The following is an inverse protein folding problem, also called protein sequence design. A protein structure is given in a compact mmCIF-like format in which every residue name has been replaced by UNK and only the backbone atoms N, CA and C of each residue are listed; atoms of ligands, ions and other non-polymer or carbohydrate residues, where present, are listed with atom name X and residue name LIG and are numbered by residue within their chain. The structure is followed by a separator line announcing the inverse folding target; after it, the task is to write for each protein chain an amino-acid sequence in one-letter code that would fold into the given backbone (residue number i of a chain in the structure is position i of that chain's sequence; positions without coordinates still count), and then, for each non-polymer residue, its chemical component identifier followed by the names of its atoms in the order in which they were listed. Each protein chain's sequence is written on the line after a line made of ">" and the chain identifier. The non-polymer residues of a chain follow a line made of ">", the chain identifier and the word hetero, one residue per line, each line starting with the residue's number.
data_IF_286739662651
#
_entry.id   IF_286739662651
#
_cell.length_a   1.000
_cell.length_b   1.000
_cell.length_c   1.000
_cell.angle_alpha   90.00
_cell.angle_beta   90.00
_cell.angle_gamma   90.00
#
_symmetry.space_group_name_H-M   'P 1'
#
loop_
_entity.id
_entity.type
_entity.pdbx_description
1 polymer ?
#
# COMPACT_ATOMS: atom_id res chain seq x y z
N UNK A 1 25.00 14.55 -0.99
CA UNK A 1 24.16 13.90 0.10
C UNK A 1 23.54 13.44 -1.35
N UNK A 2 23.47 12.00 -1.03
CA UNK A 2 22.32 10.86 -1.89
C UNK A 2 21.27 10.66 -1.17
N UNK A 3 20.28 10.81 -2.04
CA UNK A 3 19.21 10.96 -1.51
C UNK A 3 18.54 9.20 -1.55
N UNK A 4 18.22 8.67 -0.76
CA UNK A 4 18.05 7.16 -0.90
C UNK A 4 16.29 7.24 -0.67
N UNK A 5 16.32 6.50 -2.24
CA UNK A 5 14.91 6.08 -2.21
C UNK A 5 14.55 4.65 -1.54
N UNK A 6 13.68 3.99 -1.27
CA UNK A 6 13.42 2.88 -0.67
C UNK A 6 12.26 2.28 -0.96
N UNK A 7 11.92 1.62 -2.58
CA UNK A 7 10.58 1.29 -2.99
C UNK A 7 10.59 -0.36 -3.00
N UNK A 8 9.80 -1.11 -2.92
CA UNK A 8 9.46 -2.73 -2.83
C UNK A 8 9.16 -3.08 -4.29
N UNK A 9 9.64 -4.38 -4.43
CA UNK A 9 8.88 -4.96 -5.85
C UNK A 9 9.65 -6.01 -5.72
N UNK A 10 9.60 -6.86 -7.16
CA UNK A 10 9.76 -7.99 -7.35
C UNK A 10 10.41 -8.70 -8.66
N UNK A 11 11.76 -9.30 -8.15
CA UNK A 11 12.52 -9.86 -9.24
C UNK A 11 11.44 -11.11 -9.78
N UNK A 12 11.19 -11.35 -10.86
CA UNK A 12 10.81 -12.34 -12.16
C UNK A 12 11.74 -12.97 -12.36
N UNK A 13 11.53 -14.43 -12.92
CA UNK A 13 12.83 -15.02 -13.32
C UNK A 13 13.13 -15.00 -14.58
N UNK A 14 12.85 -13.91 -15.46
CA UNK A 14 12.87 -13.56 -16.58
C UNK A 14 14.07 -12.21 -16.27
N UNK A 15 14.01 -11.84 -15.31
CA UNK A 15 14.82 -10.99 -14.89
C UNK A 15 14.59 -9.32 -14.22
N UNK A 16 12.94 -9.48 -14.89
CA UNK A 16 12.41 -8.01 -15.15
C UNK A 16 11.88 -7.66 -13.92
N UNK A 17 12.23 -6.38 -13.19
CA UNK A 17 12.12 -5.75 -11.67
C UNK A 17 10.53 -5.44 -12.19
N UNK A 18 9.44 -5.99 -11.42
CA UNK A 18 8.11 -5.08 -11.41
C UNK A 18 8.33 -4.37 -10.00
N UNK A 19 7.94 -3.28 -9.88
CA UNK A 19 8.01 -1.99 -8.74
C UNK A 19 6.54 -2.04 -8.49
N UNK A 20 6.17 -2.21 -7.53
CA UNK A 20 4.96 -2.61 -6.12
C UNK A 20 4.62 -0.95 -6.38
N UNK A 21 5.12 0.27 -6.73
CA UNK A 21 4.58 1.58 -6.80
C UNK A 21 5.33 2.22 -7.52
N UNK A 22 4.83 3.37 -8.02
CA UNK A 22 5.82 4.46 -8.98
C UNK A 22 6.54 5.16 -8.04
N UNK A 23 7.93 5.04 -8.74
CA UNK A 23 8.82 5.69 -7.70
C UNK A 23 8.61 7.63 -7.89
N UNK A 24 8.54 8.33 -7.07
CA UNK A 24 8.28 9.94 -7.23
C UNK A 24 9.64 10.25 -7.59
N UNK A 25 10.65 10.16 -8.63
CA UNK A 25 11.95 10.22 -8.89
C UNK A 25 11.82 11.36 -10.32
N UNK A 26 12.71 12.09 -10.34
CA UNK A 26 12.62 13.32 -11.55
C UNK A 26 13.20 11.69 -12.91
N UNK A 27 12.55 12.00 -14.03
CA UNK A 27 13.56 11.34 -15.09
C UNK A 27 14.76 11.55 -15.48
N UNK A 28 15.54 10.31 -15.74
CA UNK A 28 16.73 10.13 -15.58
C UNK A 28 17.28 8.60 -15.25
N UNK A 29 18.70 8.81 -15.09
CA UNK A 29 19.22 7.18 -15.30
C UNK A 29 19.07 7.61 -13.59
N UNK A 30 18.96 6.03 -12.91
CA UNK A 30 18.97 5.59 -11.88
C UNK A 30 20.15 4.24 -11.62
N UNK A 31 20.79 4.33 -10.19
CA UNK A 31 20.92 3.33 -9.76
C UNK A 31 20.61 2.38 -9.02
N UNK A 32 19.87 0.99 -8.78
CA UNK A 32 19.30 0.30 -8.37
C UNK A 32 20.40 -0.46 -7.13
N UNK A 33 19.95 -0.21 -6.10
CA UNK A 33 20.63 -1.68 -5.22
C UNK A 33 19.04 -2.82 -5.03
N UNK A 34 19.31 -4.18 -5.18
CA UNK A 34 18.62 -5.28 -5.12
C UNK A 34 18.91 -5.40 -3.66
N UNK A 35 17.69 -5.55 -2.76
CA UNK A 35 17.87 -6.23 -1.30
C UNK A 35 16.80 -7.40 -1.09
N UNK A 36 17.57 -8.86 -1.07
CA UNK A 36 16.46 -9.51 -1.18
C UNK A 36 15.92 -9.78 0.41
N UNK A 37 14.66 -9.43 -0.10
CA UNK A 37 13.52 -9.32 1.53
C UNK A 37 13.53 -10.86 1.85
N UNK A 38 13.64 -11.53 3.43
CA UNK A 38 13.57 -12.78 3.82
C UNK A 38 12.25 -13.15 3.26
N UNK A 39 12.16 -14.49 2.85
CA UNK A 39 10.94 -15.19 2.18
C UNK A 39 9.95 -15.78 3.40
N UNK A 40 8.99 -15.29 3.97
CA UNK A 40 8.14 -15.71 5.05
C UNK A 40 8.03 -17.51 5.34
N UNK A 41 8.99 -18.65 6.01
CA UNK A 41 9.01 -19.59 5.97
C UNK A 41 7.26 -20.41 5.01
N UNK A 42 7.58 -21.36 4.55
CA UNK A 42 6.20 -22.14 3.97
C UNK A 42 5.53 -23.10 5.48
N UNK A 43 6.16 -23.13 6.22
CA UNK A 43 5.84 -23.57 7.23
C UNK A 43 5.63 -22.68 8.78
N UNK A 44 5.29 -21.61 8.47
CA UNK A 44 4.78 -20.44 9.27
C UNK A 44 3.50 -21.17 9.91
N UNK A 45 3.71 -21.52 11.61
CA UNK A 45 2.83 -21.89 12.23
C UNK A 45 1.39 -20.70 12.52
N UNK A 46 1.03 -19.47 12.50
CA UNK A 46 0.71 -18.59 11.83
C UNK A 46 -0.48 -18.38 10.86
N UNK A 47 0.79 -18.93 9.64
CA UNK A 47 -0.01 -19.15 8.40
C UNK A 47 -0.92 -20.25 8.20
N UNK A 48 -0.16 -21.93 8.52
CA UNK A 48 -0.88 -22.78 8.98
C UNK A 48 -2.42 -22.60 9.61
N UNK A 49 -2.03 -22.01 10.54
CA UNK A 49 -3.61 -21.76 12.00
C UNK A 49 -4.58 -21.20 10.84
N UNK A 50 -4.02 -20.01 10.22
CA UNK A 50 -4.86 -18.97 9.60
C UNK A 50 -5.97 -20.05 7.80
N UNK A 51 -5.09 -20.82 7.02
CA UNK A 51 -5.40 -22.20 6.21
C UNK A 51 -6.29 -22.88 6.93
N UNK A 52 -5.91 -23.28 8.07
CA UNK A 52 -7.21 -24.35 8.62
C UNK A 52 -8.25 -23.56 9.16
N UNK A 53 -8.47 -22.63 9.36
CA UNK A 53 -9.57 -21.24 9.92
C UNK A 53 -10.07 -21.56 8.77
N UNK A 54 -9.82 -21.12 7.50
CA UNK A 54 -10.62 -20.83 6.13
C UNK A 54 -11.13 -22.31 6.26
N UNK A 55 -10.10 -23.50 6.12
CA UNK A 55 -11.02 -24.80 5.21
C UNK A 55 -12.17 -25.18 6.20
N UNK A 56 -12.16 -24.67 7.68
CA UNK A 56 -13.81 -24.78 8.63
C UNK A 56 -14.58 -24.05 8.62
N UNK A 57 -14.14 -22.43 7.73
CA UNK A 57 -15.13 -21.64 7.45
C UNK A 57 -16.09 -22.07 6.07
N UNK A 58 -15.02 -22.72 4.92
CA UNK A 58 -15.56 -23.18 4.05
C UNK A 58 -16.57 -24.44 4.38
N UNK A 59 -16.13 -25.36 4.93
CA UNK A 59 -16.94 -26.51 5.56
C UNK A 59 -18.00 -26.11 6.01
N UNK A 60 -18.27 -25.58 6.67
CA UNK A 60 -19.56 -24.75 7.58
C UNK A 60 -20.63 -23.62 6.49
N UNK A 61 -19.85 -23.23 4.98
CA UNK A 61 -20.44 -23.06 4.45
C UNK A 61 -20.77 -21.97 4.18
N UNK A 62 -19.86 -21.08 4.91
CA UNK A 62 -19.35 -19.78 4.95
C UNK A 62 -19.00 -19.06 3.22
N UNK A 63 -19.41 -18.39 2.77
CA UNK A 63 -19.53 -17.60 1.51
C UNK A 63 -18.40 -16.18 1.76
N UNK A 64 -17.47 -16.13 1.91
CA UNK A 64 -16.43 -15.37 1.78
C UNK A 64 -16.86 -13.83 0.86
N UNK A 65 -16.82 -12.85 1.01
CA UNK A 65 -16.79 -11.85 0.19
C UNK A 65 -15.72 -11.75 -1.48
N UNK A 66 -16.46 -11.70 -2.21
CA UNK A 66 -15.88 -11.46 -3.59
C UNK A 66 -14.27 -10.69 -3.52
N UNK A 67 -13.30 -11.10 -4.19
CA UNK A 67 -12.14 -9.71 -4.45
C UNK A 67 -12.65 -8.76 -4.83
N UNK A 68 -13.81 -8.60 -5.97
CA UNK A 68 -14.28 -7.28 -6.23
C UNK A 68 -14.92 -6.28 -5.04
N UNK A 69 -15.65 -6.96 -4.38
CA UNK A 69 -16.72 -6.50 -3.27
C UNK A 69 -15.42 -6.23 -2.12
N UNK A 70 -14.40 -6.49 -2.01
CA UNK A 70 -13.09 -5.67 -1.09
C UNK A 70 -12.51 -4.82 -1.81
N UNK A 71 -11.91 -4.67 -3.23
CA UNK A 71 -11.40 -3.72 -3.52
C UNK A 71 -12.45 -2.16 -3.68
N UNK A 72 -13.32 -2.90 -3.88
CA UNK A 72 -14.52 -1.69 -4.11
C UNK A 72 -14.45 -1.43 -2.93
N UNK A 73 -14.58 -1.62 -1.45
CA UNK A 73 -14.66 -1.41 -0.09
C UNK A 73 -13.56 -0.77 0.45
N UNK A 74 -11.81 -1.44 -0.57
CA UNK A 74 -10.61 -0.24 -0.30
C UNK A 74 -10.98 0.59 -0.63
N UNK A 75 -10.96 0.64 -2.06
CA UNK A 75 -11.41 1.98 -2.66
C UNK A 75 -12.13 3.44 -2.32
N UNK A 76 -13.38 2.87 -1.63
CA UNK A 76 -14.30 4.13 -0.70
C UNK A 76 -13.12 4.13 0.08
N UNK A 77 -12.67 3.79 1.03
CA UNK A 77 -12.07 3.96 2.19
C UNK A 77 -10.89 5.21 1.86
N UNK A 78 -10.18 4.85 0.99
CA UNK A 78 -9.10 5.46 0.14
C UNK A 78 -9.89 6.81 -0.02
N UNK A 79 -10.83 6.97 -0.70
CA UNK A 79 -11.20 8.19 -1.73
C UNK A 79 -11.86 9.08 -0.36
N UNK A 80 -12.58 8.51 1.04
CA UNK A 80 -12.57 9.11 2.18
C UNK A 80 -11.98 9.44 2.57
N UNK A 81 -11.03 8.75 3.17
CA UNK A 81 -9.40 9.34 3.57
C UNK A 81 -9.32 10.49 3.49
N UNK A 82 -8.86 10.92 1.75
CA UNK A 82 -8.18 11.38 0.51
C UNK A 82 -9.06 12.81 0.98
N UNK A 83 -10.72 12.56 0.97
CA UNK A 83 -11.67 13.82 1.16
C UNK A 83 -11.29 14.54 2.50
N UNK A 84 -11.48 13.50 3.42
CA UNK A 84 -11.07 14.11 4.54
C UNK A 84 -9.55 14.74 4.81
N UNK A 85 -8.81 14.30 4.57
CA UNK A 85 -7.30 14.80 4.47
C UNK A 85 -7.34 16.09 3.57
N UNK A 86 -8.19 16.21 2.47
CA UNK A 86 -8.52 17.28 1.66
C UNK A 86 -9.25 18.55 2.25
N UNK A 87 -10.23 17.89 3.09
CA UNK A 87 -10.71 18.85 4.08
C UNK A 87 -10.46 19.50 5.33
N UNK A 88 -9.15 18.92 5.71
CA UNK A 88 -8.26 19.20 7.01
C UNK A 88 -7.01 20.51 6.33
N UNK A 89 -6.49 20.28 5.37
CA UNK A 89 -5.44 20.34 4.49
C UNK A 89 -6.32 21.98 4.31
N UNK A 90 -7.50 22.34 3.64
CA UNK A 90 -8.07 23.29 3.29
C UNK A 90 -8.52 24.19 4.40
N UNK A 91 -8.78 23.73 5.67
CA UNK A 91 -9.26 24.79 6.47
C UNK A 91 -8.14 25.04 7.08
N UNK A 92 -6.82 24.44 7.19
CA UNK A 92 -5.94 24.89 7.97
C UNK A 92 -4.61 26.23 6.88
N UNK A 93 -5.46 25.75 5.67
CA UNK A 93 -5.08 27.03 4.86
C UNK A 93 -5.88 28.35 4.51
N UNK A 94 -6.95 28.27 5.10
CA UNK A 94 -8.37 29.56 5.34
C UNK A 94 -7.82 29.91 6.71
N UNK A 95 -6.95 29.56 7.94
CA UNK A 95 -6.96 30.08 9.13
C UNK A 95 -5.55 31.49 9.04
N UNK A 96 -5.19 31.20 8.29
CA UNK A 96 -3.79 31.82 7.38
C UNK A 96 -3.67 33.31 6.79
N UNK A 97 -5.06 34.61 7.00
CA UNK A 97 -5.27 35.56 6.17
C UNK A 97 -4.37 36.41 7.20
N UNK A 98 -3.59 37.04 6.90
CA UNK A 98 -2.59 38.26 7.53
C UNK A 98 -3.54 39.75 8.08
N UNK A 99 -3.99 39.79 9.30
CA UNK A 99 -4.27 40.90 9.81
C UNK A 99 -3.30 41.95 10.02
N UNK A 100 -3.96 42.92 8.85
CA UNK A 100 -3.09 44.70 8.38
C UNK A 100 -3.73 45.12 8.79
N UNK A 101 -3.02 45.84 10.09
CA UNK A 101 -3.26 47.15 11.01
C UNK A 101 -3.19 48.59 10.37
N UNK A 102 -4.53 49.32 9.45
CA UNK A 102 -4.17 50.73 9.69
C UNK A 102 -4.77 51.53 10.34
#
# INVERSE_FOLDING_TARGET
>A
MSTEFVVQGTLKPDGTLELDEKPALPPGRVQLVLVPLPRLPEDDPFWQRMQAIWARQKARGHVPRTVEAVEAERRRFREESDAELEANVGMASSTIAPHNPS
#
